data_IF_298709086460
#
_entry.id   IF_298709086460
#
_cell.length_a   1.000
_cell.length_b   1.000
_cell.length_c   1.000
_cell.angle_alpha   90.00
_cell.angle_beta   90.00
_cell.angle_gamma   90.00
#
_symmetry.space_group_name_H-M   'P 1'
#
loop_
_entity.id
_entity.type
_entity.pdbx_description
1 polymer ?
#
# COMPACT_ATOMS: atom_id res chain seq x y z
N UNK A 1 3.16 -6.55 -17.05
CA UNK A 1 2.94 -5.26 -17.54
C UNK A 1 4.44 -4.70 -17.73
N UNK A 2 5.04 -3.73 -16.54
CA UNK A 2 5.83 -3.11 -16.51
C UNK A 2 7.12 -3.25 -17.30
N UNK A 3 7.64 -4.59 -17.31
CA UNK A 3 8.85 -5.21 -18.03
C UNK A 3 8.62 -5.75 -20.05
N UNK A 4 7.31 -5.02 -20.21
CA UNK A 4 6.79 -5.40 -21.83
C UNK A 4 6.73 -4.00 -22.39
N UNK A 5 6.78 -3.14 -21.54
CA UNK A 5 6.56 -1.56 -21.85
C UNK A 5 7.22 -0.51 -21.91
N UNK A 6 9.23 -1.06 -21.99
CA UNK A 6 9.95 -0.37 -21.69
C UNK A 6 9.69 1.06 -22.11
N UNK A 7 9.81 1.42 -23.58
CA UNK A 7 9.44 2.58 -24.14
C UNK A 7 8.31 3.67 -23.62
N UNK A 8 7.39 3.44 -22.73
CA UNK A 8 6.61 4.22 -22.04
C UNK A 8 7.03 4.68 -20.77
N UNK A 9 7.81 4.46 -20.30
CA UNK A 9 8.86 5.08 -19.13
C UNK A 9 9.67 6.55 -19.77
N UNK A 10 9.54 7.99 -18.91
CA UNK A 10 10.47 9.03 -18.96
C UNK A 10 12.15 7.87 -18.09
N UNK A 11 12.96 8.55 -18.82
CA UNK A 11 14.66 7.97 -18.22
C UNK A 11 14.48 7.90 -16.90
N UNK A 12 14.10 9.07 -16.07
CA UNK A 12 14.06 9.16 -14.95
C UNK A 12 12.85 8.26 -13.90
N UNK A 13 11.78 7.78 -14.60
CA UNK A 13 11.19 7.07 -13.97
C UNK A 13 11.77 5.97 -13.32
N UNK A 14 11.77 5.57 -11.55
CA UNK A 14 11.71 4.92 -10.83
C UNK A 14 10.82 4.02 -10.18
N UNK A 15 10.44 3.42 -10.22
CA UNK A 15 9.39 2.92 -9.29
C UNK A 15 9.58 2.80 -7.75
N UNK A 16 8.77 3.21 -7.03
CA UNK A 16 9.03 2.85 -5.65
C UNK A 16 9.12 1.74 -5.13
N UNK A 17 10.52 1.28 -4.06
CA UNK A 17 10.59 -0.29 -4.00
C UNK A 17 10.15 -0.02 -2.27
N UNK A 18 9.93 -0.70 -1.58
CA UNK A 18 10.02 -1.81 -0.75
C UNK A 18 11.37 -1.04 0.12
N UNK A 19 12.07 -1.42 0.06
CA UNK A 19 13.55 -0.28 0.27
C UNK A 19 13.38 1.03 0.70
N UNK A 20 12.25 1.70 -0.35
CA UNK A 20 12.20 3.32 -0.22
C UNK A 20 11.21 3.65 0.77
N UNK A 21 10.67 3.00 1.18
CA UNK A 21 9.50 2.60 1.91
C UNK A 21 10.27 2.69 3.38
N UNK A 22 11.16 2.07 3.92
CA UNK A 22 12.39 1.84 4.87
C UNK A 22 12.85 3.00 4.85
N UNK A 23 13.59 3.71 3.68
CA UNK A 23 14.50 4.91 4.07
C UNK A 23 13.55 5.98 4.24
N UNK A 24 12.03 6.07 3.99
CA UNK A 24 11.74 7.23 4.95
C UNK A 24 12.17 7.49 6.15
N UNK A 25 12.28 6.19 6.83
CA UNK A 25 12.68 6.73 8.80
C UNK A 25 14.04 7.07 8.14
N UNK A 26 14.79 7.38 7.46
CA UNK A 26 16.14 8.01 7.81
C UNK A 26 15.85 9.31 7.47
N UNK A 27 14.56 10.10 6.89
CA UNK A 27 14.54 11.97 6.81
C UNK A 27 13.61 11.62 7.61
N UNK A 28 12.20 10.94 8.30
CA UNK A 28 11.57 11.42 8.74
C UNK A 28 11.23 10.57 10.46
N UNK A 29 11.45 11.93 11.29
CA UNK A 29 11.05 11.47 12.35
C UNK A 29 9.54 10.52 13.13
N UNK A 30 8.41 10.80 12.54
CA UNK A 30 7.37 10.01 12.10
C UNK A 30 6.81 9.57 10.71
N UNK A 31 6.94 7.91 10.40
CA UNK A 31 6.71 7.42 9.87
C UNK A 31 5.37 6.41 9.78
N UNK A 32 4.20 6.55 9.58
CA UNK A 32 3.35 5.73 9.79
C UNK A 32 2.79 4.99 8.37
N UNK A 33 3.02 3.77 8.18
CA UNK A 33 2.54 3.03 6.90
C UNK A 33 1.20 2.40 7.03
N UNK A 34 0.26 2.52 6.30
CA UNK A 34 -1.04 1.87 6.11
C UNK A 34 -1.12 0.98 5.01
N UNK A 35 -1.40 0.01 4.87
CA UNK A 35 -1.33 -0.95 3.65
C UNK A 35 -2.71 -1.45 3.51
N UNK A 36 -3.28 -1.63 2.23
CA UNK A 36 -5.01 -1.74 1.59
C UNK A 36 -4.85 -2.79 0.88
N UNK A 37 -5.99 -3.13 0.92
CA UNK A 37 -5.83 -4.16 -0.67
C UNK A 37 -5.53 -5.24 -0.82
N UNK A 38 -5.10 -5.85 0.43
CA UNK A 38 -5.15 -7.38 0.44
C UNK A 38 -5.67 -8.31 0.15
N UNK A 39 -7.13 -8.40 0.65
CA UNK A 39 -8.26 -9.11 0.34
C UNK A 39 -9.58 -7.98 -0.30
N UNK A 40 -9.71 -7.17 0.09
CA UNK A 40 -10.30 -5.74 -1.00
C UNK A 40 -11.17 -6.76 -2.66
N UNK A 41 -10.35 -7.44 -2.65
CA UNK A 41 -10.78 -7.32 -4.51
C UNK A 41 -11.60 -8.52 -4.28
N UNK A 42 -11.95 -9.39 -3.53
CA UNK A 42 -13.18 -10.51 -2.66
C UNK A 42 -14.35 -9.56 -2.91
N UNK A 43 -14.62 -8.30 -2.73
CA UNK A 43 -15.50 -7.61 -2.28
C UNK A 43 -16.45 -7.30 -4.10
N UNK A 44 -15.07 -7.33 -4.95
CA UNK A 44 -15.65 -7.02 -6.64
C UNK A 44 -17.08 -7.57 -7.09
N UNK A 45 -17.50 -8.62 -6.80
CA UNK A 45 -18.47 -9.59 -7.50
C UNK A 45 -19.52 -8.82 -7.08
N UNK A 46 -19.47 -7.96 -5.96
CA UNK A 46 -20.75 -7.54 -5.30
C UNK A 46 -20.67 -6.11 -5.10
N UNK A 47 -19.98 -5.15 -6.20
CA UNK A 47 -20.15 -3.82 -6.65
C UNK A 47 -21.22 -3.40 -7.16
N UNK A 48 -22.31 -4.15 -7.69
CA UNK A 48 -23.74 -3.76 -8.51
C UNK A 48 -24.41 -3.99 -6.89
N UNK A 49 -24.44 -4.46 -5.60
CA UNK A 49 -25.21 -4.94 -5.38
C UNK A 49 -25.06 -3.78 -3.82
N UNK A 50 -26.31 -3.66 -3.14
CA UNK A 50 -26.61 -2.59 -2.20
C UNK A 50 -25.23 -3.45 -0.79
N UNK A 51 -25.07 -4.48 -0.79
CA UNK A 51 -23.97 -5.34 -0.25
C UNK A 51 -22.86 -4.76 0.36
N UNK A 52 -22.54 -4.27 -0.88
CA UNK A 52 -20.99 -4.07 -1.70
C UNK A 52 -20.22 -3.27 -0.45
N UNK A 53 -20.86 -2.01 0.01
CA UNK A 53 -19.83 -1.05 1.59
C UNK A 53 -19.75 -1.94 2.47
N UNK A 54 -20.48 -2.80 2.88
CA UNK A 54 -20.55 -3.60 3.88
C UNK A 54 -19.54 -4.67 3.77
N UNK A 55 -19.63 -5.73 2.70
CA UNK A 55 -18.94 -6.89 2.36
C UNK A 55 -17.56 -5.87 2.24
N UNK A 56 -16.96 -4.75 1.56
CA UNK A 56 -15.67 -3.93 1.52
C UNK A 56 -15.21 -3.63 3.03
N UNK A 57 -16.15 -3.15 3.64
CA UNK A 57 -15.68 -2.80 4.98
C UNK A 57 -15.34 -4.11 5.65
N UNK A 58 -15.94 -5.34 5.22
CA UNK A 58 -15.86 -6.18 5.80
C UNK A 58 -14.06 -6.59 5.59
N UNK A 59 -13.43 -7.14 4.26
CA UNK A 59 -12.67 -7.37 4.02
C UNK A 59 -11.31 -6.15 4.23
N UNK A 60 -11.85 -5.00 4.08
CA UNK A 60 -10.95 -3.63 4.99
C UNK A 60 -10.34 -4.08 6.55
N UNK A 61 -11.30 -4.38 7.54
CA UNK A 61 -11.33 -5.10 8.92
C UNK A 61 -10.35 -6.03 9.01
N UNK A 62 -10.67 -7.26 7.80
CA UNK A 62 -9.63 -8.66 7.79
C UNK A 62 -8.41 -8.16 7.41
N UNK A 63 -8.40 -7.19 5.98
CA UNK A 63 -6.57 -7.09 5.69
C UNK A 63 -5.89 -6.58 7.29
N UNK A 64 -6.37 -5.55 7.79
CA UNK A 64 -6.11 -4.89 9.11
C UNK A 64 -5.59 -6.14 10.00
N UNK A 65 -6.26 -7.03 10.70
CA UNK A 65 -6.07 -8.22 11.26
C UNK A 65 -4.83 -9.37 10.68
N UNK A 66 -4.84 -9.25 9.26
CA UNK A 66 -4.28 -10.53 8.43
C UNK A 66 -2.86 -9.62 8.45
N UNK A 67 -2.83 -8.27 8.33
CA UNK A 67 -1.68 -7.81 7.84
C UNK A 67 -0.83 -7.00 9.34
N UNK A 68 -1.50 -7.47 10.02
CA UNK A 68 -1.06 -7.12 11.41
C UNK A 68 -0.32 -8.51 12.33
N UNK A 69 -0.86 -9.69 12.11
CA UNK A 69 -0.34 -10.95 12.35
C UNK A 69 -0.05 -11.71 11.44
N UNK A 70 0.55 -11.22 9.83
CA UNK A 70 1.64 -12.04 8.68
C UNK A 70 1.83 -10.05 8.49
N UNK A 71 2.90 -9.89 9.09
CA UNK A 71 3.96 -8.89 8.26
C UNK A 71 4.39 -8.55 6.80
N UNK A 72 4.67 -10.25 6.35
CA UNK A 72 5.56 -10.40 5.63
C UNK A 72 4.35 -10.52 4.08
N UNK A 73 3.26 -10.17 4.40
CA UNK A 73 2.32 -9.89 3.26
C UNK A 73 2.02 -8.54 3.13
N UNK A 74 2.08 -7.79 3.65
CA UNK A 74 2.68 -5.87 3.52
C UNK A 74 2.31 -6.21 1.97
N UNK A 75 3.77 -6.71 1.37
CA UNK A 75 4.42 -6.57 -0.05
C UNK A 75 3.51 -6.42 -0.88
N UNK A 76 2.20 -7.67 -0.72
CA UNK A 76 1.26 -8.35 -1.78
C UNK A 76 -0.08 -6.88 -1.39
N UNK A 77 -0.01 -6.45 -0.37
CA UNK A 77 -1.33 -5.63 -0.47
C UNK A 77 -0.87 -4.16 -1.85
N UNK A 78 -2.46 -4.04 -2.05
CA UNK A 78 -2.66 -3.60 -3.64
C UNK A 78 -1.64 -1.75 -3.24
N UNK A 79 -2.08 -1.32 -2.46
CA UNK A 79 -2.27 0.37 -1.72
C UNK A 79 -0.92 0.13 -0.55
N UNK A 80 -0.36 1.38 -0.42
CA UNK A 80 0.72 1.98 0.76
C UNK A 80 0.24 3.18 0.88
N UNK A 81 -0.12 3.77 1.67
CA UNK A 81 -0.01 5.13 2.04
C UNK A 81 0.75 5.35 3.33
N UNK A 82 1.87 6.12 3.04
CA UNK A 82 2.56 6.84 3.82
C UNK A 82 2.02 7.83 4.26
N UNK A 83 1.58 8.22 5.59
CA UNK A 83 1.93 9.04 6.46
C UNK A 83 3.27 9.82 7.13
N UNK A 84 4.03 10.79 6.56
CA UNK A 84 5.74 11.16 6.83
C UNK A 84 5.23 12.56 7.37
N UNK A 85 6.27 12.85 8.79
CA UNK A 85 5.69 13.65 9.43
C UNK A 85 6.94 14.03 10.63
N UNK A 86 7.30 15.31 10.65
CA UNK A 86 8.49 15.65 11.63
C UNK A 86 9.48 15.38 10.63
N UNK A 87 9.85 16.26 9.47
CA UNK A 87 11.27 16.29 8.92
C UNK A 87 12.42 16.09 9.62
N UNK A 88 13.32 15.04 9.99
CA UNK A 88 14.48 14.94 10.39
C UNK A 88 15.73 16.28 9.71
N UNK A 89 15.88 17.52 10.46
CA UNK A 89 16.49 18.30 9.79
C UNK A 89 18.12 17.69 10.08
N UNK A 90 18.46 17.16 8.06
CA UNK A 90 19.95 16.96 8.01
C UNK A 90 20.40 18.03 7.58
N UNK A 91 21.32 18.50 8.75
CA UNK A 91 22.28 19.31 8.53
C UNK A 91 23.05 19.20 7.70
#
# INVERSE_FOLDING_TARGET
YRRLTPKMRTVDEHPLLFSDLNLANDFFSSVRKRYFGLTSFMAVPFFKTPFFIPILNFFDKLDEVILFLLPFLKKYAWIVVLDLSSPKTKL
#
